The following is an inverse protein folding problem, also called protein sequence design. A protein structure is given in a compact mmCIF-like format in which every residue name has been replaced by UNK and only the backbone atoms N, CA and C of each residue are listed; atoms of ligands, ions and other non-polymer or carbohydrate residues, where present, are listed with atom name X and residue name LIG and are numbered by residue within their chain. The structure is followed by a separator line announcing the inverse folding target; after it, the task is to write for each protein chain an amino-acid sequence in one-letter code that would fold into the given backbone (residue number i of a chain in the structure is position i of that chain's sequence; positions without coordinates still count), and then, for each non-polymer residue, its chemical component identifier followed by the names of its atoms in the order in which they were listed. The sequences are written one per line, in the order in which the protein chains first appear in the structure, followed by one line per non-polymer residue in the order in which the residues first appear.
data_IF_386416464097
#
_entry.id   IF_386416464097
#
_cell.length_a   1.000
_cell.length_b   1.000
_cell.length_c   1.000
_cell.angle_alpha   90.00
_cell.angle_beta   90.00
_cell.angle_gamma   90.00
#
_symmetry.space_group_name_H-M   'P 1'
#
loop_
_entity.id
_entity.type
_entity.pdbx_description
1 polymer ?
#
# COMPACT_ATOMS: atom_id res chain seq x y z
N UNK A 1 0.80 -5.42 -14.95
CA UNK A 1 1.61 -4.03 -14.90
C UNK A 1 0.52 -2.92 -15.58
N UNK A 2 -0.12 -2.36 -14.13
CA UNK A 2 -1.20 -1.04 -14.25
C UNK A 2 -0.49 0.38 -14.37
N UNK A 3 0.93 0.73 -14.97
CA UNK A 3 1.73 2.12 -14.74
C UNK A 3 0.62 2.82 -15.40
N UNK A 4 -0.07 2.64 -16.68
CA UNK A 4 -0.47 3.72 -17.14
C UNK A 4 -2.01 4.29 -16.54
N UNK A 5 -2.38 3.20 -16.52
CA UNK A 5 -4.26 3.49 -15.56
C UNK A 5 -3.86 4.15 -13.93
N UNK A 6 -2.68 3.12 -13.91
CA UNK A 6 -2.10 4.25 -11.97
C UNK A 6 -1.78 5.94 -12.63
N UNK A 7 -1.19 6.01 -13.10
CA UNK A 7 -0.53 7.35 -13.85
C UNK A 7 -1.99 8.43 -14.01
N UNK A 8 -2.76 7.52 -15.09
CA UNK A 8 -3.91 8.12 -15.13
C UNK A 8 -4.98 8.99 -14.03
N UNK A 9 -5.05 7.66 -13.48
CA UNK A 9 -5.91 7.48 -12.08
C UNK A 9 -5.34 8.79 -11.03
N UNK A 10 -4.10 8.58 -10.67
CA UNK A 10 -3.49 9.38 -9.62
C UNK A 10 -3.47 11.11 -10.05
N UNK A 11 -2.79 11.49 -11.83
CA UNK A 11 -2.80 12.68 -12.10
C UNK A 11 -4.26 13.02 -11.70
N UNK A 12 -5.42 12.23 -12.38
CA UNK A 12 -6.65 12.76 -12.54
C UNK A 12 -7.50 12.89 -11.22
N UNK A 13 -7.49 12.06 -10.00
CA UNK A 13 -8.28 12.09 -8.68
C UNK A 13 -7.28 11.90 -7.18
N UNK A 14 -5.78 12.45 -6.83
CA UNK A 14 -5.02 12.65 -6.36
C UNK A 14 -5.27 13.75 -5.37
N UNK A 15 -5.62 14.14 -4.69
CA UNK A 15 -5.77 15.04 -3.62
C UNK A 15 -4.15 16.01 -3.05
N UNK A 16 -3.21 14.74 -2.77
CA UNK A 16 -1.86 15.18 -3.01
C UNK A 16 -0.91 13.71 -3.47
N UNK A 17 0.39 14.31 -3.88
CA UNK A 17 1.41 13.14 -4.24
C UNK A 17 2.68 13.84 -3.77
N UNK A 18 2.87 12.98 -3.22
CA UNK A 18 5.17 13.18 -2.57
C UNK A 18 5.06 12.97 -4.08
N UNK A 19 6.80 12.92 -3.55
CA UNK A 19 8.16 12.93 -4.17
C UNK A 19 8.75 11.07 -4.10
N UNK A 20 9.05 11.00 -5.77
CA UNK A 20 9.10 9.47 -6.07
C UNK A 20 10.34 9.24 -5.13
N UNK A 21 10.68 8.04 -4.94
CA UNK A 21 11.74 7.60 -4.34
C UNK A 21 13.14 6.56 -5.22
N UNK A 22 13.84 6.57 -4.78
CA UNK A 22 15.39 5.95 -5.49
C UNK A 22 14.80 4.15 -5.43
N UNK A 23 15.32 3.48 -6.19
CA UNK A 23 15.31 2.26 -6.35
C UNK A 23 16.19 1.55 -4.64
N UNK A 24 17.25 2.33 -4.55
CA UNK A 24 17.85 1.93 -3.27
C UNK A 24 17.07 2.17 -1.79
N UNK A 25 16.01 3.15 -1.94
CA UNK A 25 15.29 3.47 -0.86
C UNK A 25 13.99 2.35 -0.82
N UNK A 26 13.74 1.78 -2.41
CA UNK A 26 12.60 0.89 -2.23
C UNK A 26 13.10 -0.19 -1.89
N UNK A 27 14.36 -0.70 -2.07
CA UNK A 27 15.30 -2.30 -1.59
C UNK A 27 15.36 -2.01 -0.03
N UNK A 28 15.80 -0.81 0.51
CA UNK A 28 15.30 -0.72 2.27
C UNK A 28 13.99 -1.21 2.44
N UNK A 29 12.83 -0.71 2.12
CA UNK A 29 11.21 -1.51 2.61
C UNK A 29 11.82 -2.54 2.41
N UNK A 30 12.07 -3.04 1.43
CA UNK A 30 12.12 -4.52 1.08
C UNK A 30 12.67 -5.34 2.05
N UNK A 31 13.96 -4.87 2.14
CA UNK A 31 15.07 -5.50 3.36
C UNK A 31 14.65 -5.64 4.76
N UNK A 32 13.95 -4.55 5.29
CA UNK A 32 13.44 -4.11 6.49
C UNK A 32 12.22 -4.87 7.07
N UNK A 33 11.51 -5.03 5.70
CA UNK A 33 10.03 -5.83 5.97
C UNK A 33 10.29 -7.11 5.55
N UNK A 34 11.70 -7.48 4.90
CA UNK A 34 11.88 -9.30 5.00
C UNK A 34 10.89 -9.79 3.69
N UNK A 35 10.57 -8.80 2.92
CA UNK A 35 9.55 -8.64 1.70
C UNK A 35 9.71 -8.81 -0.28
N UNK A 36 9.03 -9.27 -0.99
CA UNK A 36 9.23 -8.65 -2.08
C UNK A 36 7.90 -7.52 -2.58
N UNK A 37 8.01 -6.50 -2.77
CA UNK A 37 7.00 -5.60 -2.95
C UNK A 37 6.17 -5.76 -4.38
N UNK A 38 4.96 -5.68 -4.44
CA UNK A 38 4.70 -5.67 -5.61
C UNK A 38 5.00 -5.00 -7.27
N UNK A 39 4.51 -4.99 -8.10
CA UNK A 39 5.08 -3.90 -8.84
C UNK A 39 4.41 -2.72 -8.90
N UNK A 40 3.17 -2.68 -9.16
CA UNK A 40 1.84 -1.48 -8.82
C UNK A 40 2.68 -0.88 -7.67
N UNK A 41 3.17 -1.48 -6.21
CA UNK A 41 2.92 -0.81 -5.63
C UNK A 41 4.70 0.23 -5.72
N UNK A 42 5.35 -1.04 -6.30
CA UNK A 42 7.37 -0.29 -6.56
C UNK A 42 7.29 1.02 -7.25
N UNK A 43 6.14 0.93 -8.66
CA UNK A 43 5.72 1.89 -9.54
C UNK A 43 5.47 3.36 -8.74
N UNK A 44 4.40 3.14 -7.46
CA UNK A 44 3.67 4.33 -7.03
C UNK A 44 4.83 4.47 -6.28
N UNK A 45 6.01 4.28 -5.42
CA UNK A 45 6.69 4.80 -4.87
C UNK A 45 7.98 5.25 -5.65
N UNK A 46 8.28 4.86 -6.77
CA UNK A 46 9.25 5.29 -7.56
C UNK A 46 8.96 6.58 -8.30
N UNK A 47 7.71 7.00 -8.33
CA UNK A 47 7.24 8.18 -9.11
C UNK A 47 6.60 8.63 -8.00
N UNK A 48 5.93 8.62 -6.73
CA UNK A 48 4.88 9.73 -6.30
C UNK A 48 5.35 9.53 -4.53
N UNK A 49 6.03 8.46 -4.30
CA UNK A 49 6.44 7.95 -2.49
C UNK A 49 5.22 7.30 -1.93
N UNK A 50 4.29 8.72 -1.79
CA UNK A 50 2.97 8.41 -1.13
C UNK A 50 2.00 9.11 -1.94
N UNK A 51 0.39 8.68 -2.08
CA UNK A 51 -0.62 8.86 -3.11
C UNK A 51 -1.52 9.06 -2.37
N UNK A 52 -2.52 10.31 -2.04
CA UNK A 52 -3.85 10.52 -1.30
C UNK A 52 -4.73 11.12 -2.11
N UNK A 53 -5.69 10.39 -1.91
CA UNK A 53 -6.98 10.50 -2.21
C UNK A 53 -8.07 11.08 -1.71
N UNK A 54 -9.15 11.90 -2.23
CA UNK A 54 -9.98 12.08 -1.18
C UNK A 54 -10.41 10.76 0.00
N UNK A 55 -10.01 10.64 0.85
CA UNK A 55 -10.25 9.73 1.99
C UNK A 55 -9.46 8.44 1.81
N UNK A 56 -8.70 8.28 0.85
CA UNK A 56 -7.91 7.22 0.87
C UNK A 56 -6.14 7.92 0.64
N UNK A 57 -5.50 7.14 1.78
CA UNK A 57 -4.02 7.42 1.76
C UNK A 57 -3.46 6.02 1.32
N UNK A 58 -3.00 5.76 -0.14
CA UNK A 58 -1.48 4.98 -0.05
C UNK A 58 -0.46 5.42 0.25
N UNK A 59 -0.21 4.22 1.57
CA UNK A 59 0.94 5.15 2.85
C UNK A 59 2.45 4.33 1.72
N UNK A 60 3.73 4.87 1.28
CA UNK A 60 4.76 4.39 1.21
C UNK A 60 5.86 5.08 1.98
N UNK A 61 6.35 6.59 1.44
CA UNK A 61 7.48 7.11 1.88
C UNK A 61 6.95 8.39 1.95
N UNK A 62 7.30 9.50 3.27
CA UNK A 62 7.24 10.62 3.63
C UNK A 62 8.14 11.33 3.16
N UNK A 63 7.76 12.77 3.66
CA UNK A 63 8.85 14.14 3.65
C UNK A 63 10.23 13.40 3.98
N UNK A 64 11.32 13.99 3.21
CA UNK A 64 12.19 13.48 4.27
C UNK A 64 12.88 11.89 4.08
N UNK A 65 12.33 11.53 3.15
CA UNK A 65 12.53 10.15 3.53
C UNK A 65 12.25 9.26 4.29
N UNK A 66 11.26 9.48 5.28
CA UNK A 66 11.03 8.82 6.00
C UNK A 66 9.79 7.57 5.57
N UNK A 67 9.96 6.29 6.26
CA UNK A 67 9.68 4.60 5.63
C UNK A 67 8.17 4.88 6.41
N UNK A 68 7.22 5.59 5.68
CA UNK A 68 6.33 5.20 6.57
C UNK A 68 5.02 3.96 6.71
N UNK A 69 5.29 3.49 5.58
CA UNK A 69 5.05 1.95 5.36
C UNK A 69 5.53 1.17 6.23
N UNK A 70 6.97 1.23 6.27
CA UNK A 70 7.71 0.35 7.28
C UNK A 70 7.50 0.73 8.69
N UNK A 71 7.10 1.62 9.19
CA UNK A 71 7.56 2.37 10.42
C UNK A 71 5.31 1.61 10.86
N UNK A 72 4.84 1.61 9.61
CA UNK A 72 3.31 0.91 10.45
C UNK A 72 2.76 -0.10 10.19
N UNK A 73 4.01 -0.55 9.23
CA UNK A 73 4.29 -2.40 9.36
C UNK A 73 4.33 -2.98 10.73
N UNK A 74 5.64 -1.94 10.79
CA UNK A 74 6.51 -2.42 12.67
C UNK A 74 5.38 -2.34 13.44
N UNK A 75 4.85 -1.13 13.43
CA UNK A 75 4.12 -0.50 15.05
C UNK A 75 2.88 -1.32 14.67
N UNK A 76 2.29 -2.57 14.06
CA UNK A 76 1.26 -3.57 13.93
C UNK A 76 1.97 -4.96 14.13
N UNK A 77 3.15 -5.06 14.36
CA UNK A 77 3.92 -6.14 15.07
C UNK A 77 3.55 -6.49 16.80
N UNK A 78 3.31 -5.53 17.45
CA UNK A 78 2.91 -5.79 18.63
C UNK A 78 1.36 -6.23 18.58
N UNK A 79 0.71 -6.55 17.73
CA UNK A 79 -0.65 -6.96 17.37
C UNK A 79 -0.78 -8.26 16.54
N UNK A 80 0.90 -8.84 16.37
CA UNK A 80 0.58 -10.03 15.97
C UNK A 80 -0.27 -10.28 14.13
N UNK A 81 0.46 -8.85 13.76
CA UNK A 81 0.32 -8.34 11.97
C UNK A 81 1.18 -9.86 11.46
N UNK A 82 0.43 -10.95 10.64
CA UNK A 82 0.84 -11.61 9.21
C UNK A 82 2.27 -11.38 9.02
N UNK A 83 3.28 -12.38 9.01
CA UNK A 83 4.54 -11.84 8.08
C UNK A 83 3.99 -12.16 6.63
N UNK A 84 4.70 -11.26 5.93
CA UNK A 84 4.91 -10.57 4.54
C UNK A 84 3.46 -9.80 4.31
N UNK A 85 2.69 -9.48 5.38
CA UNK A 85 1.58 -8.12 5.51
C UNK A 85 2.61 -6.93 5.50
N UNK A 86 2.27 -5.72 4.37
CA UNK A 86 2.22 -4.76 4.30
C UNK A 86 1.74 -3.85 4.44
N UNK A 87 1.76 -2.73 5.30
CA UNK A 87 0.65 -1.86 5.86
C UNK A 87 0.51 -0.85 4.43
N UNK A 88 -0.51 -0.42 4.04
CA UNK A 88 -0.40 0.69 3.12
C UNK A 88 -1.58 1.52 2.84
N UNK A 89 -2.47 1.43 3.86
CA UNK A 89 -3.83 2.49 4.22
C UNK A 89 -4.17 1.76 5.30
N UNK A 90 -4.51 2.87 6.26
CA UNK A 90 -5.17 2.40 7.59
C UNK A 90 -6.10 3.81 8.17
N UNK A 91 -7.82 3.32 7.99
CA UNK A 91 -8.70 4.33 7.41
C UNK A 91 -8.94 4.68 9.04
N UNK A 92 -8.36 3.55 9.90
CA UNK A 92 -8.72 4.15 11.51
C UNK A 92 -8.25 3.10 12.14
N UNK A 93 -8.68 2.61 13.48
CA UNK A 93 -8.19 1.59 14.47
C UNK A 93 -9.01 0.52 14.60
N UNK A 94 -9.67 0.18 13.86
CA UNK A 94 -10.62 -1.02 13.67
C UNK A 94 -10.03 -2.10 12.83
N UNK A 95 -9.17 -1.90 11.90
CA UNK A 95 -8.69 -2.77 10.68
C UNK A 95 -7.23 -1.74 10.03
N UNK A 96 -6.48 -2.59 9.17
CA UNK A 96 -5.74 -1.87 8.19
C UNK A 96 -5.55 -2.54 6.74
N UNK A 97 -5.12 -1.26 5.82
CA UNK A 97 -5.53 -2.19 4.62
C UNK A 97 -3.60 -2.55 4.42
N UNK A 98 -3.54 -4.10 3.78
CA UNK A 98 -2.23 -4.52 3.63
C UNK A 98 -1.95 -5.10 2.12
N UNK A 99 -0.66 -5.34 1.53
CA UNK A 99 -0.44 -6.12 0.47
C UNK A 99 0.20 -7.21 1.36
N UNK A 100 -0.78 -8.90 0.92
CA UNK A 100 -0.63 -9.79 1.46
C UNK A 100 0.53 -10.39 0.23
N UNK A 101 2.01 -10.20 -0.03
CA UNK A 101 3.50 -10.21 -0.21
C UNK A 101 3.70 -12.25 -0.38
N UNK A 102 3.01 -12.23 0.53
CA UNK A 102 3.17 -14.12 0.18
C UNK A 102 2.18 -14.51 -1.04
N UNK A 103 0.85 -14.01 -1.03
CA UNK A 103 0.53 -14.09 -1.77
C UNK A 103 0.15 -13.83 -3.48
N UNK A 104 2.11 -13.64 -3.80
CA UNK A 104 2.19 -13.18 -5.09
C UNK A 104 2.08 -13.73 -6.53
N UNK A 105 2.03 -13.20 -7.18
CA UNK A 105 1.35 -13.82 -8.59
C UNK A 105 1.35 -12.52 -9.44
N UNK A 106 2.02 -12.99 -10.79
CA UNK A 106 2.47 -12.17 -11.88
C UNK A 106 3.06 -10.41 -11.42
N UNK A 107 3.86 -10.57 -10.42
CA UNK A 107 4.76 -9.36 -10.26
C UNK A 107 3.69 -8.60 -9.06
N UNK A 108 2.09 -8.94 -8.87
CA UNK A 108 1.11 -8.73 -8.26
C UNK A 108 0.61 -9.13 -6.73
N UNK A 109 0.20 -8.81 -5.54
CA UNK A 109 -0.81 -9.44 -5.13
C UNK A 109 -1.70 -8.81 -4.20
N UNK A 110 -2.36 -9.50 -3.92
CA UNK A 110 -4.06 -9.36 -3.02
C UNK A 110 -4.03 -7.97 -1.90
N UNK A 111 -4.90 -7.39 -1.87
CA UNK A 111 -4.81 -6.28 -0.89
C UNK A 111 -6.08 -6.88 -0.35
N UNK A 112 -5.44 -6.58 1.35
CA UNK A 112 -6.58 -7.53 2.54
C UNK A 112 -6.81 -6.26 3.43
N UNK A 113 -7.95 -6.49 3.81
CA UNK A 113 -8.02 -5.72 5.35
C UNK A 113 -8.48 -6.78 6.48
N UNK A 114 -7.31 -6.39 7.48
CA UNK A 114 -6.31 -7.33 8.06
C UNK A 114 -7.23 -6.85 9.45
N UNK A 115 -7.44 -7.43 10.49
CA UNK A 115 -8.03 -6.96 11.75
C UNK A 115 -7.37 -7.78 12.91
N UNK A 116 -6.85 -6.87 13.76
CA UNK A 116 -5.93 -7.35 14.99
C UNK A 116 -6.36 -8.33 16.39
N UNK A 117 -7.73 -8.08 16.11
CA UNK A 117 -8.47 -9.11 17.48
C UNK A 117 -8.84 -10.62 17.20
N UNK A 118 -9.39 -10.87 15.60
CA UNK A 118 -9.49 -11.91 15.24
C UNK A 118 -8.33 -12.91 14.68
N UNK A 119 -7.18 -12.17 14.25
CA UNK A 119 -6.19 -12.81 13.19
C UNK A 119 -6.70 -13.28 12.38
N UNK A 120 -7.65 -12.35 10.99
CA UNK A 120 -8.62 -12.48 9.87
C UNK A 120 -8.01 -11.39 9.22
N UNK A 121 -8.07 -12.28 8.28
CA UNK A 121 -8.04 -10.71 6.64
C UNK A 121 -8.89 -11.09 5.57
N UNK A 122 -9.90 -10.46 5.62
CA UNK A 122 -10.90 -10.29 4.24
C UNK A 122 -9.91 -9.52 3.00
N UNK A 123 -10.11 -10.37 1.87
CA UNK A 123 -9.91 -10.36 0.64
C UNK A 123 -10.33 -9.09 -0.36
N UNK A 124 -9.66 -7.82 -0.56
CA UNK A 124 -10.28 -6.52 -0.78
C UNK A 124 -10.50 -6.37 -2.01
N UNK A 125 -9.26 -6.68 -2.45
CA UNK A 125 -8.59 -6.55 -4.05
C UNK A 125 -7.82 -7.71 -4.40
N UNK A 126 -7.57 -8.27 -6.04
CA UNK A 126 -6.55 -9.13 -6.25
C UNK A 126 -5.35 -7.98 -6.45
N UNK A 127 -5.12 -6.54 -6.60
CA UNK A 127 -4.25 -6.11 -6.48
C UNK A 127 -4.01 -4.57 -5.96
N UNK A 128 -3.29 -3.85 -5.75
CA UNK A 128 -3.45 -2.58 -5.62
C UNK A 128 -4.09 -1.84 -6.47
N UNK A 129 -3.87 -1.47 -7.63
CA UNK A 129 -5.12 -0.83 -8.63
C UNK A 129 -6.23 -1.00 -8.58
N UNK A 130 -6.62 -2.17 -8.62
CA UNK A 130 -7.65 -2.50 -8.74
C UNK A 130 -8.54 -2.26 -7.02
N UNK A 131 -7.83 -1.99 -5.89
CA UNK A 131 -7.96 -1.73 -4.53
C UNK A 131 -8.34 -0.19 -4.34
N UNK A 132 -7.55 0.44 -5.58
CA UNK A 132 -7.64 2.40 -5.82
C UNK A 132 -9.29 2.42 -6.26
N UNK A 133 -9.53 1.48 -7.53
CA UNK A 133 -10.55 1.89 -8.34
C UNK A 133 -11.49 1.49 -7.40
N UNK A 134 -11.31 0.60 -6.68
CA UNK A 134 -12.99 0.10 -5.73
C UNK A 134 -13.55 0.79 -4.61
N UNK A 135 -12.11 1.37 -4.13
CA UNK A 135 -12.43 2.95 -3.01
C UNK A 135 -12.96 3.97 -3.61
N UNK A 136 -12.18 4.31 -5.27
CA UNK A 136 -12.84 5.61 -5.20
C UNK A 136 -14.34 5.62 -5.96
N UNK A 137 -14.44 4.43 -6.27
CA UNK A 137 -16.16 4.39 -7.00
C UNK A 137 -16.98 4.33 -5.79
N UNK A 138 -16.72 3.72 -4.98
CA UNK A 138 -17.29 3.94 -3.07
C UNK A 138 -18.03 5.23 -2.32
N UNK A 139 -17.01 6.05 -3.10
CA UNK A 139 -16.84 7.54 -2.80
C UNK A 139 -17.85 8.17 -3.33
N UNK A 140 -18.54 7.71 -4.45
CA UNK A 140 -19.51 8.27 -5.65
C UNK A 140 -20.83 8.65 -5.41
N UNK A 141 -21.27 7.42 -4.09
CA UNK A 141 -22.06 7.35 -3.80
C UNK A 141 -22.67 8.08 -2.12
#
# INVERSE_FOLDING_TARGET
MYEKELKELIENNSVYKLKGASEITIREIEEKLNVSLPDSYKWILSEYGSVCFYGIDIDGIGLNNTLISVDKTIGWKEYSIPEGYVVVYEPGADWIYCLDTFKMYNGECPVVAWYPGNNYSDREADNLYEFIIDRLDLQKD
#
